data_IF_689166344439
#
_entry.id   IF_689166344439
#
_cell.length_a   1.000
_cell.length_b   1.000
_cell.length_c   1.000
_cell.angle_alpha   90.00
_cell.angle_beta   90.00
_cell.angle_gamma   90.00
#
_symmetry.space_group_name_H-M   'P 1'
#
loop_
_entity.id
_entity.type
_entity.pdbx_description
1 polymer ?
#
# COMPACT_ATOMS: atom_id res chain seq x y z
N UNK A 1 9.41 20.84 8.18
CA UNK A 1 8.68 19.69 8.98
C UNK A 1 8.42 19.20 6.78
N UNK A 2 8.91 18.19 6.77
CA UNK A 2 7.92 17.32 5.74
C UNK A 2 6.85 16.40 6.35
N UNK A 3 5.98 16.14 5.71
CA UNK A 3 4.47 15.10 5.89
C UNK A 3 4.51 14.01 4.78
N UNK A 4 4.40 12.45 5.54
CA UNK A 4 4.56 11.45 5.01
C UNK A 4 2.79 10.77 4.70
N UNK A 5 2.03 10.92 3.94
CA UNK A 5 0.89 10.27 3.75
C UNK A 5 1.07 8.72 3.22
N UNK A 6 1.05 7.93 4.31
CA UNK A 6 0.61 6.74 4.35
C UNK A 6 -0.55 5.90 4.03
N UNK A 7 -1.11 5.32 3.06
CA UNK A 7 -1.89 4.68 2.40
C UNK A 7 -1.47 3.05 2.33
N UNK A 8 -2.46 2.67 3.69
CA UNK A 8 -2.26 1.27 4.20
C UNK A 8 -2.65 0.08 3.49
N UNK A 9 -2.40 -1.12 3.58
CA UNK A 9 -3.12 -2.13 2.86
C UNK A 9 -3.94 -2.93 3.28
N UNK A 10 -4.86 -3.07 2.85
CA UNK A 10 -6.28 -3.58 3.24
C UNK A 10 -6.05 -4.80 4.33
N UNK A 11 -6.98 -4.55 5.35
CA UNK A 11 -7.18 -5.27 6.62
C UNK A 11 -5.64 -5.26 7.29
N UNK A 12 -5.29 -4.08 7.21
CA UNK A 12 -4.05 -3.73 8.43
C UNK A 12 -4.41 -2.65 9.15
N UNK A 13 -3.76 -2.00 9.72
CA UNK A 13 -3.88 -0.81 10.65
C UNK A 13 -2.68 -0.31 10.69
N UNK A 14 -2.71 0.84 11.55
CA UNK A 14 -1.22 1.15 12.52
C UNK A 14 0.01 0.73 13.39
N UNK A 15 -0.89 -0.71 13.72
CA UNK A 15 0.26 -1.48 14.30
C UNK A 15 0.99 -2.58 13.69
N UNK A 16 1.48 -1.94 12.34
CA UNK A 16 2.43 -2.47 11.17
C UNK A 16 3.38 -1.51 11.80
N UNK A 17 3.41 -0.22 12.05
CA UNK A 17 4.16 0.63 12.66
C UNK A 17 4.76 0.22 13.81
N UNK A 18 4.43 -0.24 15.17
CA UNK A 18 4.71 -0.22 16.10
C UNK A 18 6.11 -0.23 16.82
N UNK A 19 6.98 -0.74 15.93
CA UNK A 19 8.53 -0.75 16.44
C UNK A 19 9.21 -0.19 15.58
N UNK A 20 8.35 0.66 14.13
CA UNK A 20 9.41 2.11 14.35
C UNK A 20 9.62 2.90 15.03
N UNK A 21 11.22 3.37 14.80
CA UNK A 21 11.12 4.71 15.56
C UNK A 21 11.12 6.03 15.31
N UNK A 22 10.52 6.71 16.40
CA UNK A 22 10.46 8.21 15.91
C UNK A 22 11.36 8.90 14.72
N UNK A 23 10.61 10.01 14.35
CA UNK A 23 11.37 10.15 12.86
C UNK A 23 11.30 11.55 13.55
N UNK A 24 12.62 12.18 13.03
CA UNK A 24 12.75 14.23 13.35
C UNK A 24 12.33 14.63 11.92
N UNK A 25 11.40 15.85 12.25
CA UNK A 25 11.35 16.58 10.76
C UNK A 25 10.27 15.72 10.00
N UNK A 26 9.98 14.83 9.98
CA UNK A 26 8.82 14.06 9.60
C UNK A 26 7.81 13.99 10.13
N UNK A 27 6.46 14.54 10.21
CA UNK A 27 4.90 13.87 10.41
C UNK A 27 4.00 12.50 9.47
N UNK A 28 4.08 11.62 10.17
CA UNK A 28 3.58 10.39 9.23
C UNK A 28 2.62 10.48 10.01
N UNK A 29 1.38 10.24 9.01
CA UNK A 29 -0.31 9.82 8.90
C UNK A 29 -0.54 8.19 7.98
N UNK A 30 -0.66 7.54 8.74
CA UNK A 30 -1.40 6.49 8.39
C UNK A 30 -2.94 6.67 7.84
N UNK A 31 -3.03 6.31 6.78
CA UNK A 31 -4.55 6.19 6.24
C UNK A 31 -5.22 4.90 5.52
N UNK A 32 -5.43 4.47 6.51
CA UNK A 32 -6.37 2.99 6.26
C UNK A 32 -7.58 2.94 6.30
N UNK A 33 -8.18 1.96 5.34
CA UNK A 33 -9.63 2.20 4.87
C UNK A 33 -10.54 2.51 5.78
N UNK A 34 -11.42 3.58 5.72
CA UNK A 34 -12.05 3.85 4.57
C UNK A 34 -10.91 4.75 3.44
N UNK A 35 -10.01 4.95 3.68
CA UNK A 35 -9.18 6.22 3.37
C UNK A 35 -9.85 7.42 3.16
N UNK A 36 -9.98 8.13 4.14
CA UNK A 36 -10.34 9.41 4.31
C UNK A 36 -8.75 10.31 4.89
N UNK A 37 -8.87 11.21 3.69
CA UNK A 37 -7.85 12.16 3.86
C UNK A 37 -7.85 13.15 5.24
N UNK A 38 -7.01 13.19 6.05
CA UNK A 38 -7.50 14.12 7.16
C UNK A 38 -7.41 15.69 6.58
N UNK A 39 -7.93 16.51 7.25
CA UNK A 39 -7.79 18.33 6.35
C UNK A 39 -6.86 18.71 6.79
N UNK A 40 -5.76 18.85 6.19
CA UNK A 40 -4.73 19.29 6.02
C UNK A 40 -4.08 20.57 5.29
N UNK A 41 -3.19 21.57 5.62
CA UNK A 41 -3.20 22.48 4.94
C UNK A 41 -1.55 22.11 4.69
N UNK A 42 -1.61 21.22 3.19
CA UNK A 42 -0.22 20.79 2.57
C UNK A 42 0.60 22.06 1.98
N UNK A 43 0.01 23.08 2.32
CA UNK A 43 1.43 24.32 2.02
C UNK A 43 2.19 24.46 2.83
N UNK A 44 2.26 23.86 4.07
CA UNK A 44 3.17 24.42 5.17
C UNK A 44 4.00 23.29 5.54
N UNK A 45 4.16 21.89 4.66
CA UNK A 45 4.91 21.09 4.56
C UNK A 45 6.70 21.46 3.41
N UNK A 46 7.12 21.50 3.69
CA UNK A 46 8.67 21.30 3.05
C UNK A 46 8.52 20.55 1.91
N UNK A 47 8.01 19.37 2.19
CA UNK A 47 8.19 18.14 0.98
C UNK A 47 7.10 17.32 1.65
N UNK A 48 6.19 16.34 0.81
CA UNK A 48 5.40 15.33 0.71
C UNK A 48 5.60 14.21 0.52
N UNK A 49 5.81 12.98 1.24
CA UNK A 49 6.06 11.71 0.45
C UNK A 49 4.17 11.02 0.31
N UNK A 50 4.32 10.54 -0.53
CA UNK A 50 2.95 9.60 -0.75
C UNK A 50 3.43 8.48 -1.07
N UNK A 51 3.13 7.65 0.13
CA UNK A 51 3.67 6.04 -0.07
C UNK A 51 2.14 5.47 -0.04
N UNK A 52 2.09 4.20 -0.97
CA UNK A 52 1.37 3.65 -1.08
C UNK A 52 1.60 1.61 -0.94
N UNK A 53 0.94 0.92 -0.04
CA UNK A 53 1.59 -0.22 -0.31
C UNK A 53 -0.26 -1.12 -0.41
N UNK A 54 0.26 -2.15 -0.95
CA UNK A 54 -0.80 -2.86 -1.59
C UNK A 54 -1.47 -2.09 -2.27
N UNK A 55 -3.50 -2.18 -1.41
CA UNK A 55 -4.03 -1.02 -2.39
C UNK A 55 -4.15 -0.20 -1.78
N UNK A 56 -3.36 0.25 -0.73
CA UNK A 56 -2.87 1.72 -0.85
C UNK A 56 -2.46 2.02 -1.90
N UNK A 57 -1.69 1.67 -2.70
CA UNK A 57 -0.97 2.08 -4.14
C UNK A 57 -2.61 2.66 -5.18
N UNK A 58 -3.62 1.93 -5.19
CA UNK A 58 -4.18 2.17 -5.36
C UNK A 58 -5.26 3.65 -5.21
N UNK A 59 -5.38 3.77 -3.94
CA UNK A 59 -5.76 5.10 -3.32
C UNK A 59 -5.16 6.25 -3.34
N UNK A 60 -3.70 6.11 -2.70
CA UNK A 60 -2.78 6.87 -3.06
C UNK A 60 -3.01 7.61 -4.66
N UNK A 61 -3.38 6.35 -5.42
CA UNK A 61 -3.19 7.08 -6.67
C UNK A 61 -4.65 8.19 -7.43
N UNK A 62 -5.53 7.66 -6.62
CA UNK A 62 -6.81 8.24 -6.52
C UNK A 62 -6.64 9.53 -5.66
N UNK A 63 -6.11 9.87 -4.97
CA UNK A 63 -5.53 10.96 -4.15
C UNK A 63 -4.65 12.04 -5.01
N UNK A 64 -3.33 11.46 -5.77
CA UNK A 64 -2.91 11.91 -6.34
C UNK A 64 -3.54 12.38 -7.35
N UNK A 65 -4.11 11.85 -8.43
CA UNK A 65 -5.32 12.37 -9.08
C UNK A 65 -5.83 13.74 -9.55
N UNK A 66 -6.78 14.17 -7.73
CA UNK A 66 -7.48 14.96 -7.52
C UNK A 66 -7.11 16.02 -6.84
N UNK A 67 -5.18 15.67 -6.52
CA UNK A 67 -4.92 16.93 -5.69
C UNK A 67 -3.76 17.16 -6.25
N UNK A 68 -3.58 18.61 -6.59
CA UNK A 68 -2.09 19.61 -6.46
C UNK A 68 -1.17 19.76 -5.83
N UNK A 69 -0.36 18.88 -5.55
CA UNK A 69 0.79 19.30 -4.57
C UNK A 69 2.16 20.03 -5.35
N UNK A 70 2.30 20.80 -4.50
CA UNK A 70 3.58 21.67 -5.03
C UNK A 70 4.92 20.84 -5.10
N UNK A 71 5.04 20.34 -4.24
CA UNK A 71 6.55 19.38 -4.06
C UNK A 71 6.12 17.72 -3.41
N UNK A 72 6.18 16.60 -4.02
CA UNK A 72 5.90 15.61 -3.69
C UNK A 72 6.60 14.42 -4.43
N UNK A 73 7.25 13.40 -3.58
CA UNK A 73 7.57 11.73 -4.19
C UNK A 73 6.85 11.18 -3.82
N UNK A 74 6.39 10.05 -5.02
CA UNK A 74 5.17 8.97 -4.92
C UNK A 74 5.77 7.76 -4.73
N UNK A 75 5.97 6.83 -3.70
CA UNK A 75 6.56 5.22 -4.09
C UNK A 75 5.21 4.55 -3.78
N UNK A 76 5.59 3.59 -4.61
CA UNK A 76 4.65 2.37 -4.18
C UNK A 76 5.29 0.91 -3.83
N UNK A 77 4.94 0.71 -3.00
CA UNK A 77 5.12 -1.10 -2.18
C UNK A 77 4.59 -1.69 -2.38
N UNK A 78 4.92 -3.31 -3.39
CA UNK A 78 3.99 -3.99 -3.02
C UNK A 78 2.62 -4.02 -3.58
N UNK A 79 2.28 -3.12 -4.94
CA UNK A 79 1.29 -2.78 -5.02
C UNK A 79 1.28 -2.01 -6.68
N UNK A 80 0.65 -1.99 -7.51
CA UNK A 80 0.53 -1.25 -8.37
C UNK A 80 -1.12 -0.14 -8.53
N UNK A 81 -0.72 0.83 -9.43
CA UNK A 81 -2.77 1.54 -9.61
C UNK A 81 -3.18 0.49 -10.14
N UNK A 82 -2.86 -0.40 -11.22
CA UNK A 82 -4.13 -1.41 -11.39
C UNK A 82 -3.76 -2.59 -10.67
N UNK A 83 -4.67 -2.25 -9.56
CA UNK A 83 -4.63 -3.18 -8.47
C UNK A 83 -5.57 -4.20 -8.57
N UNK A 84 -6.93 -4.32 -9.33
CA UNK A 84 -7.32 -5.62 -9.84
C UNK A 84 -6.95 -5.75 -11.56
N UNK A 85 -6.51 -6.82 -11.69
CA UNK A 85 -6.11 -6.91 -13.42
C UNK A 85 -5.13 -7.91 -13.98
N UNK A 86 -4.29 -7.26 -14.48
CA UNK A 86 -3.43 -8.03 -15.43
C UNK A 86 -2.09 -7.82 -14.73
N UNK A 87 -1.72 -6.30 -14.05
CA UNK A 87 -0.34 -6.22 -13.53
C UNK A 87 -0.98 -6.50 -12.06
N UNK A 88 -1.95 -6.41 -11.71
CA UNK A 88 -2.17 -6.79 -10.34
C UNK A 88 -2.48 -7.89 -9.73
N UNK A 89 -3.89 -8.07 -8.94
CA UNK A 89 -4.50 -9.38 -8.41
C UNK A 89 -5.63 -9.98 -9.70
N UNK A 90 -6.12 -10.74 -10.43
CA UNK A 90 -6.48 -11.16 -11.30
C UNK A 90 -8.23 -10.87 -10.96
N UNK A 91 -9.04 -10.71 -11.24
CA UNK A 91 -10.66 -10.69 -10.92
C UNK A 91 -10.97 -12.20 -10.71
N UNK A 92 -10.41 -13.02 -11.15
CA UNK A 92 -10.72 -14.38 -10.48
C UNK A 92 -10.56 -14.93 -9.20
N UNK A 93 -8.80 -14.09 -8.86
CA UNK A 93 -8.40 -14.59 -7.42
C UNK A 93 -9.28 -13.22 -6.32
N UNK A 94 -9.55 -11.76 -6.94
CA UNK A 94 -9.93 -10.91 -6.08
C UNK A 94 -11.54 -11.77 -5.64
N UNK A 95 -12.24 -12.26 -7.02
CA UNK A 95 -13.89 -12.60 -6.82
C UNK A 95 -13.50 -13.79 -5.90
N UNK A 96 -12.84 -14.35 -5.52
CA UNK A 96 -12.92 -16.21 -5.22
C UNK A 96 -12.35 -15.50 -3.46
N UNK A 97 -11.62 -14.37 -3.33
CA UNK A 97 -11.11 -13.69 -2.22
C UNK A 97 -12.14 -13.05 -1.12
N UNK A 98 -13.12 -12.24 -2.25
CA UNK A 98 -14.37 -11.66 -1.99
C UNK A 98 -15.41 -12.88 -1.35
N UNK A 99 -15.72 -13.86 -1.99
CA UNK A 99 -17.30 -15.13 -1.91
C UNK A 99 -16.66 -15.37 -1.05
N UNK A 100 -14.90 -15.61 -0.54
CA UNK A 100 -14.65 -16.84 0.33
C UNK A 100 -14.35 -16.04 1.82
N UNK A 101 -14.48 -15.24 2.12
CA UNK A 101 -13.61 -14.38 2.81
C UNK A 101 -14.48 -14.58 4.54
N UNK A 102 -13.93 -15.36 5.35
CA UNK A 102 -13.73 -15.90 6.54
C UNK A 102 -12.71 -15.41 7.54
N UNK A 103 -12.47 -15.95 9.23
CA UNK A 103 -11.53 -15.45 9.36
C UNK A 103 -10.14 -16.78 9.27
N UNK A 104 -10.49 -17.89 8.62
CA UNK A 104 -9.62 -19.08 8.37
C UNK A 104 -8.81 -18.92 7.10
N UNK A 105 -9.54 -18.05 6.07
CA UNK A 105 -9.08 -17.54 5.29
C UNK A 105 -8.51 -16.37 4.87
N UNK A 106 -8.48 -15.59 5.58
CA UNK A 106 -8.11 -14.23 6.21
C UNK A 106 -6.03 -14.89 6.90
N UNK A 107 -6.63 -15.66 7.69
CA UNK A 107 -5.28 -16.17 8.30
C UNK A 107 -4.45 -16.52 7.22
N UNK A 108 -4.78 -17.34 6.46
CA UNK A 108 -3.75 -17.74 5.12
C UNK A 108 -3.51 -16.95 4.30
N UNK A 109 -4.45 -15.83 4.03
CA UNK A 109 -3.84 -15.24 3.48
C UNK A 109 -3.20 -14.29 4.09
N UNK A 110 -2.71 -13.60 5.50
CA UNK A 110 -1.86 -13.22 6.49
C UNK A 110 -0.44 -13.47 6.03
N UNK A 111 -1.09 -15.24 6.24
CA UNK A 111 0.69 -16.27 5.58
C UNK A 111 1.16 -16.43 4.51
N UNK A 112 0.65 -15.93 3.86
CA UNK A 112 0.53 -16.03 2.08
C UNK A 112 1.27 -14.58 1.84
N UNK A 113 0.95 -13.03 2.63
CA UNK A 113 1.70 -11.78 2.73
C UNK A 113 3.21 -12.18 3.12
N UNK A 114 3.42 -13.10 4.04
CA UNK A 114 4.60 -13.34 5.06
C UNK A 114 4.53 -12.05 6.39
N UNK A 115 3.16 -12.10 6.70
CA UNK A 115 2.82 -11.20 8.17
C UNK A 115 3.62 -12.50 9.30
N UNK A 116 4.55 -11.68 10.14
CA UNK A 116 5.06 -12.33 11.13
C UNK A 116 3.74 -12.91 12.11
N UNK A 117 4.21 -14.03 12.63
CA UNK A 117 3.32 -14.77 13.19
C UNK A 117 2.58 -14.28 14.53
N UNK A 118 3.63 -13.32 15.07
CA UNK A 118 3.60 -12.30 16.31
C UNK A 118 2.83 -11.07 16.58
N UNK A 119 2.31 -10.79 14.68
CA UNK A 119 1.70 -9.66 14.65
C UNK A 119 0.07 -9.99 14.80
N UNK A 120 -0.67 -9.30 15.94
CA UNK A 120 -1.54 -9.14 16.73
C UNK A 120 -2.29 -8.08 15.36
N UNK A 121 -3.27 -9.16 14.78
CA UNK A 121 -3.86 -8.67 13.71
C UNK A 121 -5.05 -7.58 14.64
N UNK A 122 -5.44 -6.13 13.57
CA UNK A 122 -6.29 -5.51 14.12
C UNK A 122 -7.19 -6.39 15.02
N UNK A 123 -8.50 -5.12 15.72
CA UNK A 123 -9.42 -5.86 15.92
C UNK A 123 -10.38 -6.05 14.34
N UNK A 124 -10.70 -7.68 14.45
CA UNK A 124 -10.76 -8.26 12.92
C UNK A 124 -12.04 -8.03 13.04
N UNK A 125 -12.85 -7.19 11.91
CA UNK A 125 -14.16 -7.46 11.26
C UNK A 125 -14.39 -7.36 10.02
N UNK A 126 -14.32 -9.08 9.92
CA UNK A 126 -14.68 -9.47 8.55
C UNK A 126 -16.07 -8.82 7.64
N UNK A 127 -16.76 -8.52 8.20
CA UNK A 127 -18.18 -7.44 7.54
C UNK A 127 -17.51 -6.48 7.40
N UNK A 128 -16.31 -5.60 7.95
CA UNK A 128 -16.02 -4.63 7.43
C UNK A 128 -14.73 -4.87 6.41
N UNK A 129 -14.04 -5.52 6.57
CA UNK A 129 -12.97 -6.46 5.68
C UNK A 129 -13.80 -7.23 4.27
N UNK A 130 -14.65 -7.42 4.25
CA UNK A 130 -15.55 -7.63 2.95
C UNK A 130 -16.44 -6.86 2.09
N UNK A 131 -16.87 -5.80 3.43
CA UNK A 131 -17.42 -4.48 2.59
C UNK A 131 -16.53 -3.41 1.98
N UNK A 132 -15.34 -3.36 2.21
CA UNK A 132 -14.25 -2.57 1.82
C UNK A 132 -13.77 -3.40 0.57
N UNK A 133 -14.04 -4.80 0.41
CA UNK A 133 -13.34 -5.04 -1.13
C UNK A 133 -14.68 -5.22 -2.32
N UNK A 134 -15.72 -5.27 -1.52
CA UNK A 134 -17.07 -5.32 -2.06
C UNK A 134 -16.91 -3.65 -2.81
N UNK A 135 -16.81 -2.32 -2.22
CA UNK A 135 -16.48 -1.21 -2.88
C UNK A 135 -15.55 -0.67 -3.46
N UNK A 136 -14.21 -1.29 -3.10
CA UNK A 136 -13.34 -1.62 -3.90
C UNK A 136 -13.80 -1.93 -5.62
N UNK A 137 -14.17 -3.44 -5.42
CA UNK A 137 -14.42 -3.86 -6.85
C UNK A 137 -15.68 -3.00 -7.59
N UNK A 138 -17.01 -2.27 -7.12
CA UNK A 138 -17.83 -1.44 -7.40
C UNK A 138 -17.18 -0.22 -8.17
N UNK A 139 -16.77 0.57 -7.41
CA UNK A 139 -16.09 1.53 -7.58
C UNK A 139 -14.42 1.55 -8.95
N UNK A 140 -14.05 0.40 -8.83
CA UNK A 140 -13.10 -0.02 -9.39
C UNK A 140 -12.58 1.02 -10.66
N UNK A 141 -11.56 1.50 -11.04
CA UNK A 141 -11.75 1.98 -12.11
C UNK A 141 -9.70 2.35 -12.44
N UNK A 142 -9.48 1.69 -13.67
CA UNK A 142 -7.62 2.15 -14.14
C UNK A 142 -7.95 3.53 -14.02
N UNK A 143 -6.36 3.49 -13.18
CA UNK A 143 -5.95 4.86 -13.30
C UNK A 143 -4.33 4.77 -13.49
N UNK A 144 -3.52 6.22 -13.94
CA UNK A 144 -2.86 6.17 -13.79
C UNK A 144 -1.59 5.89 -13.22
N UNK A 145 -0.34 5.79 -13.35
CA UNK A 145 0.61 5.76 -12.45
C UNK A 145 1.09 7.14 -12.15
N UNK A 146 0.93 7.97 -10.53
CA UNK A 146 1.60 8.88 -10.41
C UNK A 146 3.15 9.02 -9.56
N UNK A 147 3.05 7.26 -9.50
CA UNK A 147 4.47 6.82 -8.77
C UNK A 147 5.93 6.96 -9.50
N UNK A 148 6.87 7.65 -8.68
CA UNK A 148 8.57 7.80 -9.52
C UNK A 148 9.44 6.78 -8.93
N UNK A 149 8.54 6.11 -7.69
CA UNK A 149 9.68 4.46 -6.86
C UNK A 149 8.65 3.77 -6.99
N UNK A 150 8.86 2.80 -6.84
CA UNK A 150 8.67 0.99 -6.46
C UNK A 150 9.19 0.11 -5.95
N UNK A 151 9.15 0.08 -4.58
CA UNK A 151 9.48 -1.01 -3.79
C UNK A 151 9.14 -2.17 -3.91
N UNK A 152 9.81 -3.54 -4.42
CA UNK A 152 9.44 -4.48 -4.77
C UNK A 152 9.46 -5.70 -3.92
N UNK A 153 9.11 -6.38 -3.10
CA UNK A 153 9.27 -7.45 -2.88
C UNK A 153 9.84 -8.91 -3.83
N UNK A 154 10.41 -9.24 -3.49
CA UNK A 154 10.90 -10.08 -4.70
C UNK A 154 10.13 -11.81 -4.62
N UNK A 155 9.13 -12.06 -3.60
CA UNK A 155 8.67 -13.26 -3.41
C UNK A 155 7.13 -12.89 -3.33
N UNK A 156 6.85 -11.42 -3.50
CA UNK A 156 5.72 -11.03 -2.95
C UNK A 156 4.23 -12.11 -4.07
N UNK A 157 3.71 -12.49 -3.46
CA UNK A 157 2.35 -13.63 -3.88
C UNK A 157 1.35 -12.67 -3.96
N UNK A 158 0.62 -11.81 -3.48
CA UNK A 158 -0.69 -11.52 -3.91
C UNK A 158 -0.78 -10.81 -4.73
N UNK A 159 0.40 -9.80 -4.80
CA UNK A 159 0.24 -9.24 -6.36
C UNK A 159 2.32 -9.47 -6.89
N UNK A 160 2.04 -10.82 -8.07
CA UNK A 160 3.07 -11.20 -8.51
C UNK A 160 4.19 -10.10 -8.65
N UNK A 161 5.27 -10.81 -8.37
CA UNK A 161 6.61 -9.85 -8.03
C UNK A 161 6.76 -9.18 -9.98
N UNK A 162 6.95 -10.62 -10.51
CA UNK A 162 6.95 -10.30 -12.64
C UNK A 162 5.99 -9.35 -12.75
N UNK A 163 4.58 -9.43 -12.38
CA UNK A 163 3.56 -8.43 -12.75
C UNK A 163 3.87 -7.24 -12.35
N UNK A 164 4.15 -6.35 -10.91
CA UNK A 164 5.10 -5.15 -10.61
C UNK A 164 5.87 -4.83 -11.78
N UNK A 165 6.98 -5.37 -11.44
CA UNK A 165 8.17 -5.18 -12.59
C UNK A 165 7.94 -5.30 -13.83
N UNK A 166 7.24 -5.77 -14.48
CA UNK A 166 6.70 -5.49 -15.59
C UNK A 166 5.58 -3.96 -15.84
N UNK A 167 4.43 -3.67 -15.11
CA UNK A 167 3.91 -2.41 -14.83
C UNK A 167 5.31 -1.64 -15.00
N UNK A 168 5.76 -1.45 -13.77
CA UNK A 168 7.14 -0.02 -13.39
C UNK A 168 7.41 -0.01 -14.54
N UNK A 169 7.86 -0.69 -14.91
CA UNK A 169 9.19 -1.18 -16.50
C UNK A 169 8.73 -0.27 -17.41
N UNK A 170 7.32 -1.09 -17.64
CA UNK A 170 6.76 0.25 -18.87
C UNK A 170 6.62 1.55 -18.63
N UNK A 171 6.07 2.02 -17.19
CA UNK A 171 6.04 3.21 -16.77
C UNK A 171 7.31 3.97 -16.60
N UNK A 172 8.65 3.56 -16.98
CA UNK A 172 10.28 4.13 -16.33
C UNK A 172 10.06 4.51 -15.05
N UNK A 173 9.51 3.48 -14.86
CA UNK A 173 9.39 3.84 -12.82
C UNK A 173 11.12 3.09 -12.10
N UNK A 174 11.42 3.94 -11.20
CA UNK A 174 12.77 3.91 -10.41
C UNK A 174 12.08 2.46 -9.57
N UNK A 175 12.66 1.37 -9.96
CA UNK A 175 12.40 0.19 -9.23
C UNK A 175 13.40 -0.60 -8.23
N UNK A 176 13.01 -0.83 -7.08
CA UNK A 176 13.77 -1.15 -6.22
C UNK A 176 13.74 -2.62 -5.44
N UNK A 177 13.97 -3.40 -5.50
CA UNK A 177 13.64 -5.04 -5.68
C UNK A 177 14.27 -4.92 -4.09
N UNK A 178 13.70 -6.23 -2.70
CA UNK A 178 13.42 -6.23 -1.72
C UNK A 178 13.45 -7.95 -1.37
N UNK A 179 14.66 -8.33 -0.38
CA UNK A 179 14.30 -10.00 -0.15
C UNK A 179 13.26 -10.36 0.83
N UNK A 180 11.64 -9.43 0.51
CA UNK A 180 10.56 -9.85 1.46
C UNK A 180 9.19 -10.81 0.22
N UNK A 181 8.29 -11.15 1.24
CA UNK A 181 7.10 -11.19 0.44
C UNK A 181 6.49 -9.96 0.42
N UNK A 182 4.92 -10.39 0.49
CA UNK A 182 4.22 -8.88 0.34
C UNK A 182 4.48 -8.24 1.37
N UNK A 183 3.89 -8.20 3.00
CA UNK A 183 4.95 -7.84 3.96
C UNK A 183 5.55 -7.40 4.10
N UNK A 184 6.70 -6.08 3.59
CA UNK A 184 7.93 -5.43 3.52
C UNK A 184 8.59 -5.47 5.16
N UNK A 185 7.72 -4.82 5.86
CA UNK A 185 8.09 -3.95 7.15
C UNK A 185 9.06 -4.74 8.36
N UNK A 186 8.89 -6.15 7.95
CA UNK A 186 10.46 -6.89 8.70
C UNK A 186 11.57 -5.98 8.53
N UNK A 187 12.18 -6.00 7.20
CA UNK A 187 13.03 -5.44 6.28
C UNK A 187 12.85 -3.40 6.50
N UNK A 188 12.05 -2.98 6.05
CA UNK A 188 11.60 -1.69 5.97
C UNK A 188 10.97 -1.30 7.00
N UNK A 189 11.76 -1.31 8.10
CA UNK A 189 11.69 -1.19 9.80
C UNK A 189 11.65 0.02 10.30
N UNK A 190 11.97 0.91 9.15
CA UNK A 190 12.33 2.57 9.70
C UNK A 190 11.93 3.37 8.51
N UNK A 191 11.21 4.78 8.77
CA UNK A 191 10.62 5.64 8.16
C UNK A 191 11.34 6.26 6.84
N UNK A 192 13.19 6.19 7.46
CA UNK A 192 13.82 6.89 6.64
C UNK A 192 14.30 6.01 5.50
N UNK A 193 14.22 4.87 5.80
CA UNK A 193 14.44 3.72 4.39
C UNK A 193 12.57 3.35 3.29
N UNK A 194 12.15 4.02 3.94
CA UNK A 194 11.04 4.06 2.85
C UNK A 194 10.96 5.86 2.10
N UNK A 195 11.96 6.73 2.84
CA UNK A 195 11.84 7.85 1.84
C UNK A 195 13.23 8.44 1.69
N UNK A 196 14.57 7.76 1.88
CA UNK A 196 16.01 8.39 1.91
C UNK A 196 16.57 7.58 0.88
N UNK A 197 16.75 6.51 0.89
CA UNK A 197 17.09 5.58 -0.05
C UNK A 197 16.45 4.86 -1.30
N UNK A 198 15.67 5.88 -1.73
CA UNK A 198 14.68 6.20 -2.99
C UNK A 198 15.10 7.47 -4.23
#
# INVERSE_FOLDING_TARGET
MNLMLFFNGWGMDESIFKNFPPVDNLNVIVISYPYEIPKLDFETYNHIYIVGWSFGVYYASKFLKTKQLKSYTAIAINGTPEIIGTNGITEKIFNLTLNNLDLENLYKFYSNMEVPNNFIAPNININILKNSLQELKDDYHLLDNPFQIAIIGIRDKIIPTSRQVKYFTSKHVHIKSIECGHYPFEILNDWNKLIKDN
#
